data_IF_485804861488
#
_entry.id   IF_485804861488
#
_cell.length_a   1.000
_cell.length_b   1.000
_cell.length_c   1.000
_cell.angle_alpha   90.00
_cell.angle_beta   90.00
_cell.angle_gamma   90.00
#
_symmetry.space_group_name_H-M   'P 1'
#
loop_
_entity.id
_entity.type
_entity.pdbx_description
1 polymer ?
#
# COMPACT_ATOMS: atom_id res chain seq x y z
N UNK A 1 19.29 22.53 -5.68
CA UNK A 1 18.77 21.18 -6.17
C UNK A 1 18.10 21.17 -6.49
N UNK A 2 18.07 20.94 -8.14
CA UNK A 2 16.94 20.83 -8.79
C UNK A 2 15.95 19.36 -8.66
N UNK A 3 15.20 18.96 -8.10
CA UNK A 3 14.54 17.24 -8.47
C UNK A 3 13.68 17.70 -9.38
N UNK A 4 14.01 16.72 -10.09
CA UNK A 4 13.20 16.33 -11.29
C UNK A 4 12.15 15.14 -10.73
N UNK A 5 10.85 15.96 -11.10
CA UNK A 5 9.93 13.96 -11.21
C UNK A 5 10.31 13.58 -12.64
N UNK A 6 11.07 12.71 -12.46
CA UNK A 6 10.80 11.27 -13.44
C UNK A 6 9.93 10.22 -12.60
N UNK A 7 9.00 10.16 -13.77
CA UNK A 7 8.29 9.14 -13.07
C UNK A 7 8.71 7.59 -12.89
N UNK A 8 9.98 7.66 -13.01
CA UNK A 8 10.87 6.66 -12.75
C UNK A 8 12.29 6.35 -12.99
N UNK A 9 13.06 5.55 -12.76
CA UNK A 9 14.51 5.74 -12.83
C UNK A 9 14.79 5.29 -14.60
N UNK A 10 15.71 6.37 -15.06
CA UNK A 10 16.55 5.51 -16.24
C UNK A 10 17.59 4.17 -16.17
N UNK A 11 17.97 3.99 -17.47
CA UNK A 11 18.61 2.56 -17.36
C UNK A 11 20.10 2.75 -16.10
N UNK A 12 20.32 1.17 -15.61
CA UNK A 12 20.71 1.58 -14.90
C UNK A 12 22.23 0.86 -15.49
N UNK A 13 23.55 1.59 -14.82
CA UNK A 13 24.60 0.88 -15.37
C UNK A 13 25.76 2.21 -15.13
N UNK A 14 27.44 1.67 -15.05
CA UNK A 14 28.56 2.25 -15.30
C UNK A 14 28.62 2.16 -17.07
N UNK A 15 29.21 3.41 -17.55
CA UNK A 15 29.74 3.54 -18.78
C UNK A 15 30.20 2.26 -19.53
N UNK A 16 29.36 1.57 -20.71
CA UNK A 16 29.33 0.32 -20.99
C UNK A 16 28.26 -0.80 -21.74
N UNK A 17 27.58 -0.55 -20.90
CA UNK A 17 26.36 -1.61 -20.95
C UNK A 17 25.07 -0.83 -19.90
N UNK A 18 23.93 -0.74 -20.31
CA UNK A 18 23.03 0.61 -19.79
C UNK A 18 21.73 -0.85 -20.12
N UNK A 19 21.49 -1.93 -19.09
CA UNK A 19 20.33 -2.33 -18.58
C UNK A 19 19.06 -2.09 -18.31
N UNK A 20 18.08 -2.49 -18.53
CA UNK A 20 16.96 -2.04 -18.18
C UNK A 20 16.58 -2.36 -17.15
N UNK A 21 16.39 -1.53 -15.54
CA UNK A 21 16.07 -1.60 -14.54
C UNK A 21 15.15 -2.63 -14.18
N UNK A 22 15.39 -3.76 -12.62
CA UNK A 22 14.95 -4.91 -12.24
C UNK A 22 14.26 -3.83 -11.32
N UNK A 23 12.76 -4.05 -11.24
CA UNK A 23 12.16 -3.52 -9.94
C UNK A 23 10.87 -4.52 -9.61
N UNK A 24 10.97 -4.39 -8.48
CA UNK A 24 10.13 -5.49 -7.69
C UNK A 24 8.76 -4.57 -7.33
N UNK A 25 7.51 -5.02 -7.49
CA UNK A 25 6.30 -4.44 -7.59
C UNK A 25 5.39 -5.12 -6.06
N UNK A 26 4.79 -4.09 -5.00
CA UNK A 26 4.09 -5.13 -4.10
C UNK A 26 2.59 -5.05 -4.58
N UNK A 27 2.40 -6.11 -5.01
CA UNK A 27 1.05 -6.69 -5.82
C UNK A 27 0.30 -7.10 -4.46
N UNK A 28 -0.93 -6.16 -4.53
CA UNK A 28 -1.88 -7.23 -3.07
C UNK A 28 -3.28 -7.51 -3.78
N UNK A 29 -3.57 -7.93 -5.40
CA UNK A 29 -4.17 -8.50 -6.07
C UNK A 29 -5.70 -7.58 -6.01
N UNK A 30 -5.52 -6.13 -5.76
CA UNK A 30 -5.96 -4.68 -6.30
C UNK A 30 -5.56 -4.22 -7.61
N UNK A 31 -6.47 -3.76 -8.02
CA UNK A 31 -6.44 -2.74 -9.43
C UNK A 31 -5.11 -2.18 -9.65
N UNK A 32 -4.57 -1.50 -8.64
CA UNK A 32 -3.89 -0.18 -8.63
C UNK A 32 -2.40 -0.56 -8.51
N UNK A 33 -1.88 -1.68 -8.13
CA UNK A 33 -0.93 -2.51 -7.96
C UNK A 33 -0.72 -3.33 -9.55
N UNK A 34 -1.73 -3.65 -9.87
CA UNK A 34 -1.65 -4.54 -11.15
C UNK A 34 -0.99 -3.42 -12.25
N UNK A 35 -1.95 -2.25 -12.05
CA UNK A 35 -1.59 -1.46 -13.44
C UNK A 35 -0.53 -0.86 -12.86
N UNK A 36 0.35 -0.64 -11.77
CA UNK A 36 1.40 -0.43 -11.46
C UNK A 36 2.65 -1.40 -12.01
N UNK A 37 2.24 -2.59 -11.66
CA UNK A 37 2.94 -3.69 -12.53
C UNK A 37 2.94 -3.37 -13.92
N UNK A 38 1.75 -3.25 -14.36
CA UNK A 38 1.54 -3.60 -16.19
C UNK A 38 2.76 -2.08 -16.90
N UNK A 39 2.49 -0.71 -15.69
CA UNK A 39 3.46 0.40 -16.27
C UNK A 39 4.77 0.44 -16.60
N UNK A 40 5.10 -0.45 -15.68
CA UNK A 40 6.44 -0.40 -15.29
C UNK A 40 7.19 -1.88 -16.53
N UNK A 41 6.29 -2.79 -16.93
CA UNK A 41 6.58 -3.94 -17.69
C UNK A 41 6.31 -3.14 -18.93
N UNK A 42 5.49 -2.11 -19.51
CA UNK A 42 5.57 -1.70 -20.70
C UNK A 42 6.64 -0.84 -21.19
N UNK A 43 7.24 0.01 -20.34
CA UNK A 43 8.56 1.02 -19.83
C UNK A 43 9.51 0.01 -20.44
N UNK A 44 9.51 -1.40 -20.58
CA UNK A 44 10.30 -2.31 -20.74
C UNK A 44 11.66 -2.54 -19.45
N UNK A 45 10.70 -2.33 -18.02
CA UNK A 45 11.48 -2.91 -16.68
C UNK A 45 11.27 -4.15 -17.28
N UNK A 46 12.86 -4.86 -16.32
CA UNK A 46 12.48 -6.13 -16.19
C UNK A 46 12.20 -6.77 -14.45
N UNK A 47 10.84 -6.56 -14.36
CA UNK A 47 9.58 -6.92 -13.64
C UNK A 47 9.39 -8.20 -12.61
N UNK A 48 9.52 -7.43 -11.28
CA UNK A 48 8.87 -8.91 -10.62
C UNK A 48 7.78 -8.09 -9.77
N UNK A 49 6.51 -9.11 -9.23
CA UNK A 49 5.80 -8.64 -8.39
C UNK A 49 6.07 -9.80 -6.93
N UNK A 50 5.61 -8.61 -6.13
CA UNK A 50 5.46 -9.46 -4.70
C UNK A 50 4.79 -9.28 -4.17
N UNK A 51 3.95 -10.73 -3.81
CA UNK A 51 2.98 -10.65 -2.50
C UNK A 51 3.19 -10.33 -1.16
N UNK A 52 2.63 -9.56 -0.16
CA UNK A 52 2.83 -9.65 1.23
C UNK A 52 1.99 -10.14 2.15
N UNK A 53 2.16 -10.88 2.74
CA UNK A 53 0.67 -11.75 4.46
C UNK A 53 1.24 -10.85 5.20
N UNK A 54 0.70 -10.24 5.85
CA UNK A 54 1.32 -9.13 7.14
C UNK A 54 0.36 -9.31 7.90
N UNK A 55 -0.56 -10.10 8.25
CA UNK A 55 -1.78 -10.92 8.79
C UNK A 55 -1.91 -12.06 8.50
N UNK A 56 -2.02 -12.74 10.29
CA UNK A 56 -2.39 -14.59 10.07
C UNK A 56 -3.74 -14.36 10.46
N UNK A 57 -4.27 -14.74 9.14
CA UNK A 57 -5.96 -14.89 9.27
C UNK A 57 -6.66 -16.39 10.57
N UNK A 58 -5.39 -16.90 9.99
CA UNK A 58 -6.32 -18.25 10.76
C UNK A 58 -5.71 -18.18 11.89
N UNK A 59 -4.69 -18.05 12.85
CA UNK A 59 -4.14 -17.89 14.03
C UNK A 59 -5.60 -16.60 14.60
N UNK A 60 -5.73 -16.04 13.84
CA UNK A 60 -6.90 -14.65 14.63
C UNK A 60 -8.04 -15.29 14.74
N UNK A 61 -8.45 -16.30 13.97
CA UNK A 61 -10.08 -16.79 14.05
C UNK A 61 -10.39 -15.79 13.00
N UNK A 62 -10.51 -15.23 11.78
CA UNK A 62 -10.72 -14.66 10.85
C UNK A 62 -10.81 -15.35 9.05
N UNK A 63 -10.71 -14.48 8.62
CA UNK A 63 -11.59 -15.47 7.41
C UNK A 63 -10.39 -15.37 6.18
N UNK A 64 -9.80 -16.83 6.70
CA UNK A 64 -8.35 -16.76 5.70
C UNK A 64 -8.68 -17.49 4.26
N UNK A 65 -10.14 -17.55 3.99
CA UNK A 65 -10.22 -17.79 2.37
C UNK A 65 -10.42 -16.31 1.61
N UNK A 66 -9.90 -15.32 2.39
CA UNK A 66 -10.25 -13.83 1.79
C UNK A 66 -8.38 -13.82 1.92
N UNK A 67 -7.67 -13.92 2.57
CA UNK A 67 -6.33 -13.98 2.08
C UNK A 67 -5.56 -14.85 1.00
N UNK A 68 -6.01 -15.85 1.03
CA UNK A 68 -5.53 -16.63 -0.01
C UNK A 68 -6.50 -16.23 -1.13
N UNK A 69 -7.27 -16.11 -1.20
CA UNK A 69 -7.82 -15.25 -2.56
C UNK A 69 -6.92 -14.08 -3.06
N UNK A 70 -6.56 -12.81 -2.33
CA UNK A 70 -5.99 -11.88 -2.77
C UNK A 70 -4.80 -12.55 -2.75
N UNK A 71 -3.91 -13.25 -3.01
CA UNK A 71 -2.60 -13.98 -2.89
C UNK A 71 -3.22 -14.92 -4.44
N UNK A 72 -3.98 -15.42 -4.22
CA UNK A 72 -4.15 -16.47 -5.93
C UNK A 72 -4.32 -14.87 -7.06
N UNK A 73 -5.31 -14.01 -6.77
CA UNK A 73 -5.54 -12.46 -7.57
C UNK A 73 -4.41 -12.48 -7.83
N UNK A 74 -3.20 -11.87 -7.12
CA UNK A 74 -1.85 -11.36 -7.48
C UNK A 74 -1.43 -12.19 -8.23
N UNK A 75 -1.39 -13.45 -7.93
CA UNK A 75 -0.80 -14.47 -8.88
C UNK A 75 -1.01 -14.62 -10.26
N UNK A 76 -2.37 -14.24 -10.73
CA UNK A 76 -3.14 -14.16 -11.93
C UNK A 76 -2.65 -12.97 -12.19
N UNK A 77 -2.41 -11.62 -11.66
CA UNK A 77 -2.01 -10.77 -12.41
C UNK A 77 -0.47 -10.67 -13.04
N UNK A 78 0.04 -11.33 -12.20
CA UNK A 78 1.35 -11.31 -12.55
C UNK A 78 1.55 -12.58 -13.82
N UNK A 79 0.90 -13.89 -13.74
CA UNK A 79 0.93 -14.27 -14.83
C UNK A 79 0.64 -13.95 -16.44
N UNK A 80 -0.68 -13.27 -15.95
CA UNK A 80 -1.56 -12.39 -17.44
C UNK A 80 -0.77 -11.26 -17.80
N UNK A 81 0.50 -10.56 -16.96
CA UNK A 81 1.94 -9.72 -17.31
C UNK A 81 2.81 -10.47 -17.66
N UNK A 82 2.82 -11.93 -17.93
CA UNK A 82 4.45 -12.63 -17.42
C UNK A 82 5.74 -11.80 -17.04
N UNK A 83 5.14 -11.94 -15.81
CA UNK A 83 6.28 -11.18 -14.91
C UNK A 83 6.54 -12.44 -13.63
N UNK A 84 7.41 -12.66 -12.81
CA UNK A 84 7.90 -13.30 -11.83
C UNK A 84 6.29 -12.98 -10.52
N UNK A 85 6.59 -13.99 -9.66
CA UNK A 85 5.87 -14.13 -8.53
C UNK A 85 6.53 -13.95 -7.67
N UNK A 86 6.64 -13.77 -6.26
CA UNK A 86 6.90 -14.17 -4.93
C UNK A 86 6.11 -13.75 -3.99
N UNK A 87 5.69 -14.98 -3.11
CA UNK A 87 5.07 -14.24 -1.82
C UNK A 87 6.07 -14.55 -0.95
N UNK A 88 5.67 -13.30 0.62
CA UNK A 88 6.50 -13.09 1.16
C UNK A 88 5.51 -13.12 2.79
N UNK A 89 5.81 -13.42 4.08
CA UNK A 89 5.38 -13.07 5.17
C UNK A 89 5.68 -11.95 6.00
N UNK A 90 5.49 -10.86 6.22
CA UNK A 90 5.97 -10.08 7.21
C UNK A 90 4.84 -10.05 8.13
N UNK A 91 4.34 -11.20 8.88
CA UNK A 91 3.29 -11.33 9.76
C UNK A 91 3.75 -10.58 11.41
N UNK A 92 5.43 -11.39 11.21
CA UNK A 92 5.90 -11.49 12.66
C UNK A 92 6.68 -9.68 12.82
N UNK A 93 6.87 -8.98 12.07
CA UNK A 93 7.37 -7.58 12.01
C UNK A 93 6.02 -6.59 12.31
N UNK A 94 4.94 -6.99 10.94
CA UNK A 94 3.71 -6.17 11.14
C UNK A 94 3.03 -6.24 12.57
N UNK A 95 2.98 -7.38 13.28
CA UNK A 95 2.63 -7.98 14.72
C UNK A 95 3.63 -6.50 15.69
N UNK A 96 4.69 -7.12 15.45
CA UNK A 96 5.96 -6.30 16.73
C UNK A 96 5.95 -4.61 16.33
N UNK A 97 5.97 -4.54 15.06
CA UNK A 97 6.49 -2.95 14.84
C UNK A 97 4.91 -1.95 14.33
N UNK A 98 3.88 -2.93 13.99
CA UNK A 98 2.87 -2.30 13.76
C UNK A 98 1.96 -2.25 14.79
N UNK A 99 1.28 -3.31 15.35
CA UNK A 99 0.24 -3.97 15.60
C UNK A 99 0.42 -3.49 17.26
N UNK A 100 1.18 -4.06 17.93
CA UNK A 100 1.14 -4.17 19.09
C UNK A 100 1.22 -2.55 20.15
N UNK A 101 2.31 -1.91 19.35
CA UNK A 101 2.42 -0.10 19.18
C UNK A 101 1.03 0.32 19.29
N UNK A 102 0.13 0.39 18.28
CA UNK A 102 -1.17 0.22 17.80
C UNK A 102 -2.00 0.26 19.21
N UNK A 103 -2.14 -0.98 19.47
CA UNK A 103 -3.08 -1.34 20.78
C UNK A 103 -3.01 -0.79 21.97
N UNK A 104 -1.22 -0.52 22.40
CA UNK A 104 -0.35 0.17 23.50
C UNK A 104 -1.01 1.71 23.47
N UNK A 105 -0.90 2.29 22.57
CA UNK A 105 -1.41 3.42 22.14
C UNK A 105 -3.22 3.55 21.77
N UNK A 106 -3.60 2.44 21.42
CA UNK A 106 -5.37 2.93 22.07
C UNK A 106 -5.27 2.75 23.23
N UNK A 107 -4.94 1.54 24.51
CA UNK A 107 -4.99 1.28 25.18
C UNK A 107 -4.32 2.80 26.36
N UNK A 108 -3.74 3.51 26.04
CA UNK A 108 -3.17 4.81 26.82
C UNK A 108 -4.37 5.89 26.07
N UNK A 109 -5.31 5.81 25.12
CA UNK A 109 -6.23 6.61 24.87
C UNK A 109 -5.99 7.60 23.26
N UNK A 110 -4.60 7.01 23.16
CA UNK A 110 -3.90 7.92 21.61
C UNK A 110 -5.04 7.55 20.73
N UNK A 111 -5.38 8.41 19.95
CA UNK A 111 -6.28 7.53 18.47
C UNK A 111 -4.71 7.78 17.03
N UNK A 112 -4.31 6.27 16.90
CA UNK A 112 -3.21 6.03 16.35
C UNK A 112 -3.27 5.28 14.77
N UNK A 113 -3.23 6.03 13.73
CA UNK A 113 -3.25 5.68 12.33
C UNK A 113 -1.99 4.57 12.05
N UNK A 114 -2.49 3.22 12.11
CA UNK A 114 -1.49 1.90 12.15
C UNK A 114 -1.47 2.21 10.45
N UNK A 115 -2.05 2.52 9.39
CA UNK A 115 -1.69 2.28 8.47
C UNK A 115 -0.46 3.55 7.49
N UNK A 116 0.27 4.60 8.49
CA UNK A 116 1.33 5.00 8.59
C UNK A 116 2.24 4.74 8.96
N UNK A 117 2.07 3.93 9.96
CA UNK A 117 3.03 2.74 10.41
C UNK A 117 3.62 1.61 9.90
N UNK A 118 2.12 0.87 8.94
CA UNK A 118 2.77 -0.21 8.27
C UNK A 118 3.12 0.39 6.92
N UNK A 119 3.20 1.37 6.57
CA UNK A 119 3.58 2.14 5.18
C UNK A 119 5.33 1.98 5.91
N UNK A 120 6.02 2.87 6.72
CA UNK A 120 7.01 3.24 7.12
C UNK A 120 7.52 1.99 7.24
N UNK A 121 7.07 1.17 8.48
CA UNK A 121 7.63 -0.66 8.96
C UNK A 121 8.00 -1.34 8.11
N UNK A 122 6.94 -1.64 7.00
CA UNK A 122 6.77 -2.62 6.15
C UNK A 122 6.80 -2.45 5.11
N UNK A 123 5.74 -1.38 4.35
CA UNK A 123 6.07 -1.63 2.56
C UNK A 123 7.59 -0.77 2.40
N UNK A 124 7.97 0.29 2.70
CA UNK A 124 9.00 1.23 2.61
C UNK A 124 10.17 0.66 3.21
N UNK A 125 10.41 -0.19 4.39
CA UNK A 125 11.25 -0.79 5.24
C UNK A 125 11.73 -2.47 4.94
N UNK A 126 10.56 -3.16 5.38
CA UNK A 126 10.81 -4.87 4.96
C UNK A 126 10.63 -5.06 3.93
N UNK A 127 9.95 -4.61 2.88
CA UNK A 127 9.41 -5.45 1.47
C UNK A 127 10.53 -4.23 0.75
N UNK A 128 11.44 -3.55 1.12
CA UNK A 128 11.97 -2.65 0.34
C UNK A 128 13.30 -3.49 -0.02
N UNK A 129 13.74 -3.53 2.04
CA UNK A 129 15.21 -4.79 2.16
C UNK A 129 14.95 -5.92 1.12
N UNK A 130 13.70 -6.62 1.61
CA UNK A 130 13.74 -7.52 0.46
C UNK A 130 12.98 -7.82 -1.07
N UNK A 131 12.83 -6.78 -1.32
CA UNK A 131 12.95 -6.38 -2.83
C UNK A 131 14.56 -6.45 -3.44
N UNK A 132 15.39 -5.63 -2.90
CA UNK A 132 17.12 -5.36 -2.27
C UNK A 132 17.64 -7.07 -2.79
N UNK A 133 16.93 -7.46 -1.44
CA UNK A 133 17.93 -9.53 -1.68
C UNK A 133 17.46 -9.91 -2.99
N UNK A 134 15.95 -9.62 -3.39
CA UNK A 134 16.14 -10.55 -4.61
C UNK A 134 16.55 -10.33 -6.05
N UNK A 135 17.57 -9.03 -6.02
CA UNK A 135 18.26 -8.37 -6.78
C UNK A 135 17.70 -7.24 -7.56
N UNK A 136 16.36 -6.66 -7.23
CA UNK A 136 15.74 -5.72 -7.78
C UNK A 136 16.39 -4.19 -7.21
N UNK A 137 16.62 -3.72 -8.30
CA UNK A 137 17.24 -2.09 -8.15
C UNK A 137 16.15 -0.96 -7.46
N UNK A 138 15.19 -1.25 -7.55
CA UNK A 138 13.89 -0.33 -7.20
C UNK A 138 12.31 -1.19 -6.59
N UNK A 139 11.92 -0.92 -5.98
CA UNK A 139 11.00 -1.09 -4.86
C UNK A 139 9.52 -0.38 -5.42
N UNK A 140 8.40 -1.43 -6.36
CA UNK A 140 7.07 0.05 -6.56
C UNK A 140 5.99 -0.39 -5.70
N UNK A 141 4.98 0.59 -5.71
CA UNK A 141 3.72 0.35 -5.10
C UNK A 141 2.87 1.29 -5.79
N UNK A 142 1.30 0.59 -5.64
CA UNK A 142 0.40 1.16 -6.15
C UNK A 142 -0.17 2.14 -5.42
N UNK A 143 0.66 3.33 -4.77
CA UNK A 143 0.32 4.26 -4.20
C UNK A 143 0.36 5.23 -5.10
N UNK A 144 -0.97 6.57 -4.67
CA UNK A 144 -1.30 7.69 -5.66
C UNK A 144 -0.13 8.61 -4.41
N UNK A 145 0.88 8.52 -5.29
CA UNK A 145 1.92 9.62 -5.17
C UNK A 145 3.23 9.82 -5.81
N UNK A 146 3.76 10.98 -6.15
CA UNK A 146 4.77 11.02 -6.89
C UNK A 146 6.12 11.28 -5.59
N UNK A 147 7.29 10.82 -6.45
CA UNK A 147 8.92 11.04 -5.57
C UNK A 147 9.47 11.35 -6.72
N UNK A 148 10.30 12.25 -6.46
CA UNK A 148 11.66 13.12 -7.28
C UNK A 148 12.93 12.45 -6.65
N UNK A 149 13.57 11.96 -7.49
CA UNK A 149 15.23 11.82 -7.13
C UNK A 149 16.09 13.24 -7.64
N UNK A 150 16.70 13.14 -7.01
CA UNK A 150 17.84 14.36 -7.44
C UNK A 150 19.14 13.26 -7.41
N UNK A 151 19.91 14.11 -8.88
CA UNK A 151 20.76 13.58 -8.89
C UNK A 151 22.41 14.10 -7.67
N UNK A 152 21.94 14.17 -6.56
CA UNK A 152 23.09 14.16 -5.59
C UNK A 152 22.51 13.16 -4.45
N UNK A 153 21.59 12.48 -5.18
CA UNK A 153 21.02 10.68 -4.43
C UNK A 153 20.24 11.54 -3.38
N UNK A 154 19.65 12.77 -3.36
CA UNK A 154 18.38 12.93 -2.38
C UNK A 154 16.66 12.40 -2.86
N UNK A 155 16.32 12.32 -2.52
CA UNK A 155 14.54 11.86 -2.93
C UNK A 155 13.95 13.02 -2.44
N UNK A 156 12.21 13.35 -2.50
CA UNK A 156 11.48 14.35 -2.24
C UNK A 156 10.27 13.61 -2.63
N UNK A 157 9.42 13.36 -1.36
CA UNK A 157 7.85 12.96 -1.50
C UNK A 157 6.79 14.04 -2.15
N UNK A 158 6.01 13.68 -3.45
CA UNK A 158 5.48 14.90 -3.79
C UNK A 158 3.81 14.43 -3.79
N UNK A 159 2.88 15.22 -4.27
CA UNK A 159 1.51 14.52 -3.89
C UNK A 159 1.33 14.21 -5.72
N UNK A 160 0.09 13.22 -5.48
CA UNK A 160 -0.50 12.91 -6.98
C UNK A 160 -1.30 13.92 -7.51
N UNK A 161 -1.44 14.16 -9.16
CA UNK A 161 -2.07 14.42 -9.54
C UNK A 161 -3.47 14.34 -9.10
N UNK A 162 -3.79 13.17 -8.95
CA UNK A 162 -5.31 12.75 -8.35
C UNK A 162 -5.28 13.33 -6.79
N UNK A 163 -5.85 14.72 -6.97
CA UNK A 163 -6.23 14.93 -5.45
C UNK A 163 -7.20 13.60 -4.71
N UNK A 164 -7.92 13.76 -5.03
CA UNK A 164 -9.19 12.81 -4.37
C UNK A 164 -8.19 11.25 -3.94
N UNK A 165 -7.19 10.87 -4.66
CA UNK A 165 -6.88 9.75 -4.73
C UNK A 165 -5.32 10.04 -3.61
N UNK A 166 -4.75 11.22 -3.43
CA UNK A 166 -3.39 11.04 -2.57
C UNK A 166 -3.51 10.65 -1.76
N UNK A 167 -2.25 10.12 -1.77
CA UNK A 167 -1.94 8.98 -0.33
C UNK A 167 -0.59 9.37 0.53
N UNK A 168 -0.11 11.24 -0.33
CA UNK A 168 1.15 11.13 0.63
C UNK A 168 0.87 11.68 2.03
N UNK A 169 -0.37 11.89 2.68
CA UNK A 169 -0.82 11.86 4.17
C UNK A 169 -0.32 10.42 4.76
N UNK A 170 -0.75 9.25 4.51
CA UNK A 170 0.24 7.81 4.64
C UNK A 170 1.54 7.43 4.43
N UNK A 171 1.96 8.14 3.53
CA UNK A 171 3.27 7.95 3.57
C UNK A 171 4.27 9.17 4.45
N UNK A 172 3.69 9.89 4.88
CA UNK A 172 4.71 11.38 5.43
C UNK A 172 5.28 10.82 6.95
N UNK A 173 5.65 9.47 7.62
CA UNK A 173 6.40 9.08 8.35
C UNK A 173 7.62 8.17 7.49
N UNK A 174 7.51 7.89 6.58
CA UNK A 174 8.42 7.42 5.17
C UNK A 174 9.44 8.28 5.32
N UNK A 175 10.95 7.51 5.82
CA UNK A 175 12.33 7.92 5.98
C UNK A 175 12.77 8.39 4.69
N UNK A 176 13.03 9.50 3.96
CA UNK A 176 14.03 9.60 2.97
C UNK A 176 14.91 8.91 2.44
N UNK A 177 15.15 8.06 3.41
CA UNK A 177 16.57 6.54 2.92
C UNK A 177 15.65 5.65 2.03
N UNK A 178 14.37 5.08 2.66
CA UNK A 178 13.47 4.45 2.11
C UNK A 178 12.94 4.97 0.66
N UNK A 179 12.88 5.97 0.75
CA UNK A 179 12.09 6.60 -0.75
C UNK A 179 13.56 6.73 -2.31
N UNK A 180 14.81 6.49 -1.52
CA UNK A 180 16.00 6.47 -2.59
C UNK A 180 15.50 5.43 -3.52
N UNK A 181 15.03 4.24 -3.30
CA UNK A 181 14.54 2.62 -3.49
C UNK A 181 12.94 3.09 -4.06
N UNK A 182 12.49 3.93 -3.99
CA UNK A 182 11.00 3.60 -3.89
C UNK A 182 10.03 4.00 -5.22
N UNK A 183 9.34 3.61 -6.08
CA UNK A 183 8.81 3.87 -7.40
C UNK A 183 7.33 4.10 -6.88
N UNK A 184 6.74 5.11 -7.94
CA UNK A 184 5.37 5.51 -7.86
C UNK A 184 4.86 5.78 -8.60
N UNK A 185 4.40 4.64 -9.76
CA UNK A 185 3.63 4.70 -11.22
C UNK A 185 2.09 4.88 -11.20
N UNK A 186 1.71 5.33 -10.44
CA UNK A 186 0.79 5.78 -10.40
C UNK A 186 0.49 7.75 -10.42
N UNK A 187 1.44 7.95 -9.35
CA UNK A 187 1.20 9.18 -9.06
C UNK A 187 1.16 10.54 -10.02
N UNK A 188 1.24 9.83 -11.58
CA UNK A 188 0.28 10.83 -12.60
C UNK A 188 -0.73 10.46 -13.21
N UNK A 189 -0.91 9.64 -12.82
CA UNK A 189 -2.55 8.73 -13.06
C UNK A 189 -3.69 9.25 -12.09
N UNK A 190 -5.03 9.73 -12.81
CA UNK A 190 -6.18 9.97 -11.76
C UNK A 190 -6.78 8.20 -12.06
N UNK A 191 -7.51 7.88 -11.13
CA UNK A 191 -8.30 6.62 -11.09
C UNK A 191 -9.14 6.01 -11.96
N UNK A 192 -9.88 7.11 -12.52
CA UNK A 192 -10.55 6.49 -14.23
C UNK A 192 -9.53 6.10 -15.02
N UNK A 193 -8.10 6.57 -15.29
CA UNK A 193 -6.95 6.05 -16.34
C UNK A 193 -7.02 4.97 -15.55
N UNK A 194 -6.64 4.69 -14.47
CA UNK A 194 -5.89 3.42 -14.03
C UNK A 194 -7.15 2.41 -13.88
N UNK A 195 -8.27 2.57 -14.04
CA UNK A 195 -9.37 1.58 -14.30
C UNK A 195 -9.30 1.52 -15.85
N UNK A 196 -9.21 2.42 -16.79
CA UNK A 196 -9.21 2.23 -17.82
C UNK A 196 -8.27 1.28 -18.66
N UNK A 197 -6.96 1.72 -17.98
CA UNK A 197 -5.49 0.46 -18.38
C UNK A 197 -5.62 -0.33 -18.21
N UNK A 198 -6.11 -0.83 -16.61
CA UNK A 198 -6.63 -1.96 -16.06
C UNK A 198 -7.73 -3.11 -17.03
N UNK A 199 -8.73 -2.36 -17.88
CA UNK A 199 -9.83 -2.58 -18.76
C UNK A 199 -9.16 -3.48 -20.46
N UNK A 200 -8.82 -2.52 -20.49
CA UNK A 200 -7.59 -2.33 -21.89
C UNK A 200 -6.81 -3.67 -22.08
N UNK A 201 -6.17 -3.70 -20.50
CA UNK A 201 -5.38 -4.70 -20.29
C UNK A 201 -5.69 -6.50 -20.16
N UNK A 202 -7.28 -6.36 -20.33
CA UNK A 202 -8.18 -7.05 -19.35
C UNK A 202 -7.76 -8.01 -18.29
N UNK A 203 -7.10 -6.97 -17.13
CA UNK A 203 -7.08 -7.60 -15.93
C UNK A 203 -8.29 -7.57 -15.16
N UNK A 204 -8.23 -9.10 -14.57
CA UNK A 204 -9.55 -9.37 -13.65
C UNK A 204 -9.85 -8.41 -12.81
N UNK A 205 -8.72 -8.00 -12.73
CA UNK A 205 -8.53 -6.71 -11.64
C UNK A 205 -9.58 -5.53 -11.59
N UNK A 206 -10.13 -5.34 -12.86
CA UNK A 206 -10.52 -4.00 -13.64
C UNK A 206 -11.68 -4.00 -13.19
N UNK A 207 -12.71 -4.69 -13.01
CA UNK A 207 -14.11 -5.13 -12.42
C UNK A 207 -14.08 -4.85 -10.28
N UNK A 208 -13.12 -5.08 -10.06
CA UNK A 208 -12.73 -5.22 -8.70
C UNK A 208 -13.21 -3.68 -8.22
N UNK A 209 -14.38 -3.59 -7.63
CA UNK A 209 -14.22 -2.15 -6.61
C UNK A 209 -13.44 -1.99 -5.63
N UNK A 210 -12.51 -0.78 -5.78
CA UNK A 210 -11.95 -0.35 -4.22
C UNK A 210 -12.85 -0.25 -3.32
N UNK A 211 -12.57 -0.43 -2.21
CA UNK A 211 -13.65 -0.47 -1.05
C UNK A 211 -13.76 1.13 -0.96
N UNK A 212 -13.70 2.34 -1.81
CA UNK A 212 -14.83 3.42 -1.62
C UNK A 212 -15.55 3.09 -2.46
N UNK A 213 -16.97 3.28 -2.06
CA UNK A 213 -17.92 3.29 -3.06
C UNK A 213 -18.40 4.52 -4.02
N UNK A 214 -18.86 4.48 -4.95
CA UNK A 214 -18.97 5.67 -5.78
C UNK A 214 -19.26 7.02 -5.05
N UNK A 215 -18.62 7.79 -5.70
CA UNK A 215 -18.88 9.44 -5.54
C UNK A 215 -19.88 9.39 -6.21
N UNK A 216 -21.40 9.44 -5.20
CA UNK A 216 -22.16 10.81 -5.88
C UNK A 216 -22.26 11.92 -4.46
N UNK A 217 -22.26 12.56 -4.87
CA UNK A 217 -22.05 13.94 -4.50
C UNK A 217 -23.47 13.99 -3.71
N UNK A 218 -23.11 14.46 -2.36
CA UNK A 218 -24.39 15.75 -1.56
C UNK A 218 -23.49 16.13 -0.80
N UNK A 219 -23.61 17.63 -1.09
CA UNK A 219 -23.27 18.70 -0.17
C UNK A 219 -24.53 18.84 0.98
N UNK A 220 -24.19 17.96 1.60
CA UNK A 220 -25.05 18.72 3.37
C UNK A 220 -23.84 19.62 4.41
N UNK A 221 -23.80 20.91 5.03
CA UNK A 221 -23.35 21.68 5.65
C UNK A 221 -23.67 20.57 7.07
N UNK A 222 -22.26 21.04 7.69
CA UNK A 222 -22.39 20.76 8.61
C UNK A 222 -22.95 19.75 9.57
N UNK A 223 -21.88 18.72 10.30
CA UNK A 223 -21.67 18.19 11.38
C UNK A 223 -20.70 16.87 11.65
N UNK A 224 -20.34 16.90 12.77
CA UNK A 224 -18.94 15.82 13.33
C UNK A 224 -18.84 14.64 13.12
N UNK A 225 -20.26 13.94 12.94
CA UNK A 225 -20.91 12.76 13.00
C UNK A 225 -20.44 11.93 11.70
N UNK A 226 -19.68 12.25 10.83
CA UNK A 226 -19.02 11.88 9.30
C UNK A 226 -18.15 10.39 10.12
N UNK A 227 -17.47 10.61 11.38
CA UNK A 227 -16.35 9.63 11.66
C UNK A 227 -16.55 7.99 11.69
N UNK A 228 -18.06 7.91 12.24
CA UNK A 228 -18.61 6.89 12.93
C UNK A 228 -18.75 5.59 12.30
N UNK A 229 -19.56 5.63 11.05
CA UNK A 229 -20.57 5.45 9.97
C UNK A 229 -19.92 4.57 9.14
N UNK A 230 -19.11 4.63 8.51
CA UNK A 230 -18.91 4.41 7.01
C UNK A 230 -17.72 3.00 6.86
N UNK A 231 -18.54 2.21 6.16
CA UNK A 231 -17.87 0.70 5.74
C UNK A 231 -17.35 1.17 4.18
N UNK A 232 -16.01 1.88 4.87
CA UNK A 232 -15.23 2.41 3.76
C UNK A 232 -13.95 1.83 3.73
N UNK A 233 -12.96 1.84 3.41
CA UNK A 233 -11.56 1.38 2.80
C UNK A 233 -10.46 2.43 3.43
N UNK A 234 -11.10 3.13 4.55
CA UNK A 234 -10.21 3.57 5.68
C UNK A 234 -9.99 2.14 7.16
N UNK A 235 -10.66 1.11 6.80
CA UNK A 235 -10.52 0.22 7.68
C UNK A 235 -8.94 -0.36 7.66
N UNK A 236 -8.13 -0.53 8.70
CA UNK A 236 -6.98 -1.21 8.82
C UNK A 236 -7.01 -1.98 8.67
N UNK A 237 -5.59 -2.66 8.09
CA UNK A 237 -5.79 -3.55 6.55
C UNK A 237 -5.88 -4.89 6.78
N UNK A 238 -5.93 -5.15 8.49
CA UNK A 238 -6.17 -6.57 9.19
C UNK A 238 -7.07 -6.59 9.65
N UNK A 239 -7.97 -5.26 9.96
CA UNK A 239 -9.98 -5.40 10.71
C UNK A 239 -10.83 -6.37 9.64
N UNK A 240 -9.92 -6.48 7.81
CA UNK A 240 -10.78 -6.71 7.34
C UNK A 240 -12.26 -6.17 6.83
N UNK A 241 -13.33 -7.18 7.18
CA UNK A 241 -14.93 -6.99 7.43
C UNK A 241 -15.35 -6.61 8.67
N UNK A 242 -14.23 -6.28 9.46
CA UNK A 242 -15.25 -6.62 11.22
C UNK A 242 -15.56 -5.12 11.74
N UNK A 243 -16.12 -4.97 12.56
CA UNK A 243 -16.43 -4.09 13.03
C UNK A 243 -14.95 -3.51 14.00
N UNK A 244 -14.73 -2.60 13.63
CA UNK A 244 -13.21 -2.22 14.07
C UNK A 244 -13.17 -2.23 16.28
N UNK A 245 -14.44 -1.89 16.80
CA UNK A 245 -14.37 -1.76 18.01
C UNK A 245 -14.74 -3.14 19.19
N UNK A 246 -15.16 -3.74 17.78
CA UNK A 246 -15.35 -5.48 18.05
C UNK A 246 -14.15 -5.96 18.25
N UNK A 247 -13.09 -5.95 17.01
CA UNK A 247 -11.82 -6.22 17.00
C UNK A 247 -11.40 -5.87 17.93
N UNK A 248 -11.03 -4.24 17.95
CA UNK A 248 -9.63 -4.06 19.09
C UNK A 248 -10.36 -4.28 20.32
N UNK A 249 -11.63 -4.76 21.19
CA UNK A 249 -11.25 -5.27 22.59
C UNK A 249 -11.48 -6.00 22.79
N UNK A 250 -10.97 -7.33 21.66
CA UNK A 250 -10.08 -8.28 22.05
C UNK A 250 -9.00 -7.87 22.41
N UNK A 251 -8.19 -7.35 22.29
CA UNK A 251 -6.48 -6.82 22.54
C UNK A 251 -6.31 -5.93 23.36
N UNK A 252 -7.91 -5.22 24.17
CA UNK A 252 -7.47 -4.27 25.23
C UNK A 252 -7.85 -5.02 26.68
N UNK A 253 -7.44 -4.80 27.71
CA UNK A 253 -7.40 -5.41 28.62
C UNK A 253 -9.16 -4.44 29.42
N UNK A 254 -9.60 -5.36 29.96
CA UNK A 254 -11.13 -4.83 30.46
C UNK A 254 -11.21 -3.73 31.01
N UNK A 255 -11.23 -2.65 30.34
CA UNK A 255 -11.92 -1.58 31.24
C UNK A 255 -13.07 -1.24 32.31
N UNK A 256 -12.85 -1.05 33.66
CA UNK A 256 -13.81 -0.87 34.66
C UNK A 256 -14.25 0.18 34.13
N UNK A 257 -15.76 0.10 34.44
CA UNK A 257 -16.78 1.17 34.14
C UNK A 257 -16.51 1.97 35.10
N UNK A 258 -16.29 3.07 35.06
CA UNK A 258 -16.19 4.12 35.91
C UNK A 258 -17.90 4.53 36.05
N UNK A 259 -18.73 4.07 35.66
CA UNK A 259 -20.29 4.10 35.53
C UNK A 259 -20.62 3.47 37.33
N UNK A 260 -20.37 4.24 38.51
CA UNK A 260 -19.91 3.94 39.90
C UNK A 260 -19.71 5.20 40.14
N UNK A 261 -20.70 6.02 40.00
CA UNK A 261 -20.79 6.85 41.36
C UNK A 261 -22.67 6.40 41.13
N UNK A 262 -22.79 6.53 42.80
CA UNK A 262 -23.85 6.14 43.72
C UNK A 262 -24.82 6.88 43.02
#
# INVERSE_FOLDING_TARGET
QMFRSRVLPGRVGRRGGRRLATVAVGVSGGVDSSVAALLLKRQGHDVVGVHMSNWDHAEEGTDGECAEREREDARRVCERLGIGFHAVSFVREYWSDVFEPFVAGIARGATLNPDVACNRHIKFDRFTAHALALGADWAATGHYARVAHSEAGGSALLTAVDADKDQTYFLAAVPQASLRRSLFPLGELRKREVRALAAAAELHTAGKRDTRGPASVLFISGRLSFFLGKRESMGICFVGKRRFRDFIRSYLPPQVDHNVIQ
#
